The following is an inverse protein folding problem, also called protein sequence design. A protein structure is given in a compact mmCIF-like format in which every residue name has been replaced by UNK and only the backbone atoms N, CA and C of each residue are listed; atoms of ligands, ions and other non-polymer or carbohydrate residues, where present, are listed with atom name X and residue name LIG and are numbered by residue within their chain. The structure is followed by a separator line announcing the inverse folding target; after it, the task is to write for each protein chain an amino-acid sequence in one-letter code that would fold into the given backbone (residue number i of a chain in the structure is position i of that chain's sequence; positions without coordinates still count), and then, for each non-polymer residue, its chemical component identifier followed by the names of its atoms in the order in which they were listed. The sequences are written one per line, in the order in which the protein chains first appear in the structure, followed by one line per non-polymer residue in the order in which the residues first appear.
data_IF_280868787956
#
_entry.id   IF_280868787956
#
_cell.length_a   1.000
_cell.length_b   1.000
_cell.length_c   1.000
_cell.angle_alpha   90.00
_cell.angle_beta   90.00
_cell.angle_gamma   90.00
#
_symmetry.space_group_name_H-M   'P 1'
#
loop_
_entity.id
_entity.type
_entity.pdbx_description
1 polymer ?
#
# COMPACT_ATOMS: atom_id res chain seq x y z
N UNK A 1 47.08 -19.83 -36.52
CA UNK A 1 46.72 -20.96 -36.46
C UNK A 1 46.82 -21.76 -35.56
N UNK A 2 46.35 -22.39 -34.54
CA UNK A 2 45.48 -21.50 -33.27
C UNK A 2 46.28 -21.45 -32.12
N UNK A 3 45.69 -20.56 -31.31
CA UNK A 3 44.76 -20.51 -30.14
C UNK A 3 44.76 -22.03 -29.21
N UNK A 4 44.99 -22.16 -27.90
CA UNK A 4 44.11 -21.76 -26.31
C UNK A 4 44.69 -21.40 -25.27
N UNK A 5 44.34 -21.13 -24.32
CA UNK A 5 44.17 -21.08 -22.98
C UNK A 5 45.28 -19.97 -22.41
N UNK A 6 44.66 -18.87 -22.47
CA UNK A 6 43.69 -18.53 -21.01
C UNK A 6 42.87 -17.20 -20.97
N UNK A 7 41.57 -17.42 -20.81
CA UNK A 7 40.26 -16.31 -20.63
C UNK A 7 40.06 -16.56 -19.54
N UNK A 8 40.42 -16.56 -18.30
CA UNK A 8 39.59 -16.10 -17.07
C UNK A 8 40.73 -15.16 -16.09
N UNK A 9 40.54 -14.05 -15.26
CA UNK A 9 41.27 -13.26 -14.74
C UNK A 9 42.03 -12.02 -14.98
N UNK A 10 40.57 -11.70 -16.47
CA UNK A 10 40.96 -10.35 -16.33
C UNK A 10 39.23 -9.42 -16.44
N UNK A 11 39.08 -9.05 -15.04
CA UNK A 11 37.52 -8.50 -14.59
C UNK A 11 37.67 -7.91 -12.90
N UNK A 12 38.97 -7.45 -12.80
CA UNK A 12 39.31 -6.83 -11.57
C UNK A 12 38.61 -5.73 -11.59
N UNK A 13 38.12 -5.15 -10.51
CA UNK A 13 38.44 -3.49 -10.34
C UNK A 13 38.58 -2.56 -10.86
N UNK A 14 37.05 -2.47 -12.17
CA UNK A 14 37.05 -0.40 -12.62
C UNK A 14 35.52 -0.56 -12.60
N UNK A 15 35.17 0.16 -11.20
CA UNK A 15 33.44 0.35 -11.17
C UNK A 15 33.25 1.12 -9.78
N UNK A 16 34.10 1.84 -9.29
CA UNK A 16 34.42 2.48 -7.76
C UNK A 16 35.12 3.75 -7.91
N UNK A 17 34.28 4.84 -7.98
CA UNK A 17 34.34 6.40 -7.64
C UNK A 17 34.19 7.22 -8.75
N UNK A 18 33.17 7.56 -8.61
CA UNK A 18 32.22 9.17 -8.44
C UNK A 18 30.89 9.08 -8.57
N UNK A 19 30.31 8.83 -7.86
CA UNK A 19 28.36 9.61 -7.51
C UNK A 19 29.11 10.36 -6.36
N UNK A 20 28.74 11.52 -6.70
CA UNK A 20 29.27 12.92 -5.84
C UNK A 20 28.09 12.49 -4.47
N UNK A 21 29.09 12.90 -3.19
CA UNK A 21 28.01 12.69 -2.20
C UNK A 21 27.60 14.41 -2.64
N UNK A 22 26.45 14.66 -3.07
CA UNK A 22 25.55 15.29 -3.14
C UNK A 22 24.44 15.51 -1.62
N UNK A 23 25.11 16.50 -0.82
CA UNK A 23 23.97 16.85 0.25
C UNK A 23 22.71 15.88 0.54
N UNK A 24 23.06 14.98 1.50
CA UNK A 24 21.60 14.18 1.75
C UNK A 24 21.06 15.23 2.69
N UNK A 25 20.35 16.11 2.22
CA UNK A 25 19.12 17.01 2.67
C UNK A 25 17.80 15.65 2.70
N UNK A 26 18.12 15.22 4.49
CA UNK A 26 17.11 14.70 5.12
C UNK A 26 15.30 14.98 4.84
N UNK A 27 14.95 13.87 3.67
CA UNK A 27 13.34 14.29 3.63
C UNK A 27 12.41 14.81 4.85
N UNK A 28 12.48 15.94 4.77
CA UNK A 28 11.65 16.64 5.77
C UNK A 28 10.44 16.29 5.99
N UNK A 29 9.70 15.92 7.16
CA UNK A 29 8.19 15.13 7.35
C UNK A 29 7.14 16.02 6.49
N UNK A 30 7.73 17.33 6.00
CA UNK A 30 6.60 18.78 5.27
C UNK A 30 6.86 18.00 3.54
N UNK A 31 8.25 17.72 3.40
CA UNK A 31 8.24 17.22 1.99
C UNK A 31 7.59 16.09 1.70
N UNK A 32 7.78 14.94 2.60
CA UNK A 32 7.43 13.75 2.80
C UNK A 32 5.84 13.82 2.60
N UNK A 33 5.05 14.35 3.50
CA UNK A 33 3.75 14.51 3.50
C UNK A 33 3.15 15.41 2.21
N UNK A 34 4.03 16.33 1.97
CA UNK A 34 3.50 16.84 0.11
C UNK A 34 3.37 15.93 -1.31
N UNK A 35 4.37 14.93 -1.11
CA UNK A 35 4.45 13.76 -1.97
C UNK A 35 3.39 12.92 -2.08
N UNK A 36 2.82 12.98 -0.63
CA UNK A 36 2.08 11.61 -0.65
C UNK A 36 0.42 12.36 -0.73
N UNK A 37 0.28 13.30 -1.03
CA UNK A 37 -0.81 14.26 -1.28
C UNK A 37 -1.87 13.63 -2.06
N UNK A 38 -2.95 13.01 -2.45
CA UNK A 38 -3.78 12.44 -3.02
C UNK A 38 -3.90 10.83 -2.63
N UNK A 39 -2.92 10.98 -1.74
CA UNK A 39 -3.28 8.74 -2.17
C UNK A 39 -4.26 8.89 -0.16
N UNK A 40 -4.59 7.60 -0.28
CA UNK A 40 -5.73 7.28 0.66
C UNK A 40 -4.69 7.20 2.00
N UNK A 41 -5.26 7.12 3.09
CA UNK A 41 -4.31 7.12 4.79
C UNK A 41 -4.35 5.40 4.57
N UNK A 42 -4.53 4.29 3.24
CA UNK A 42 -4.72 3.48 3.81
C UNK A 42 -3.57 3.11 2.64
N UNK A 43 -3.63 3.73 1.94
CA UNK A 43 -2.02 3.67 0.28
C UNK A 43 -0.77 4.31 1.50
N UNK A 44 -1.00 5.16 1.81
CA UNK A 44 0.03 5.84 2.70
C UNK A 44 0.73 5.19 3.62
N UNK A 45 0.04 4.12 4.24
CA UNK A 45 0.50 3.33 5.29
C UNK A 45 1.55 1.93 4.38
N UNK A 46 0.72 2.30 3.06
CA UNK A 46 1.33 0.83 2.45
C UNK A 46 2.60 1.01 1.56
N UNK A 47 2.64 2.80 1.54
CA UNK A 47 3.56 3.42 0.24
C UNK A 47 4.75 3.17 1.87
N UNK A 48 4.45 3.33 2.83
CA UNK A 48 5.65 3.46 3.68
C UNK A 48 6.06 1.82 4.27
N UNK A 49 5.55 1.17 4.09
CA UNK A 49 5.84 -0.29 4.30
C UNK A 49 6.57 -0.81 3.27
N UNK A 50 5.86 -0.30 2.09
CA UNK A 50 6.95 -0.90 0.81
C UNK A 50 8.55 -0.07 0.93
N UNK A 51 8.81 1.01 1.14
CA UNK A 51 9.52 1.72 1.88
C UNK A 51 10.57 0.90 2.48
N UNK A 52 9.66 0.34 3.59
CA UNK A 52 10.75 -0.89 4.44
C UNK A 52 11.18 -1.75 4.24
N UNK A 53 10.50 -2.42 3.29
CA UNK A 53 10.37 -3.76 2.63
C UNK A 53 11.54 -3.33 1.69
N UNK A 54 11.77 -2.09 0.76
CA UNK A 54 12.65 -1.93 -0.82
C UNK A 54 14.45 -1.89 0.18
N UNK A 55 14.15 -0.36 1.37
CA UNK A 55 15.55 -0.75 2.29
C UNK A 55 16.27 -2.14 2.83
N UNK A 56 15.00 -3.09 3.01
CA UNK A 56 15.88 -4.35 3.55
C UNK A 56 16.14 -5.20 2.74
N UNK A 57 15.27 -5.41 1.52
CA UNK A 57 15.98 -6.36 0.17
C UNK A 57 16.94 -5.70 -0.71
N UNK A 58 17.23 -4.73 -0.45
CA UNK A 58 18.62 -3.41 -1.41
C UNK A 58 19.59 -2.78 -0.43
N UNK A 59 19.49 -3.23 0.72
CA UNK A 59 20.37 -3.13 2.38
C UNK A 59 20.69 -1.40 2.05
N UNK A 60 19.60 -0.62 1.56
CA UNK A 60 20.47 0.87 1.22
C UNK A 60 18.89 1.85 1.80
N UNK A 61 19.61 3.19 2.12
CA UNK A 61 18.42 4.12 1.79
C UNK A 61 17.61 4.53 0.91
N UNK A 62 16.68 3.86 0.99
CA UNK A 62 15.76 4.08 -0.08
C UNK A 62 14.82 5.49 0.06
N UNK A 63 14.65 6.14 -0.50
CA UNK A 63 13.65 7.56 -0.74
C UNK A 63 12.39 7.50 -0.84
N UNK A 64 11.46 8.61 -0.25
CA UNK A 64 10.20 8.46 -0.41
C UNK A 64 9.82 8.06 -2.22
N UNK A 65 10.24 8.94 -2.83
CA UNK A 65 10.20 9.34 -4.05
C UNK A 65 10.53 7.58 -5.12
N UNK A 66 11.97 7.44 -4.71
CA UNK A 66 11.86 5.95 -5.08
C UNK A 66 10.91 4.86 -4.83
N UNK A 67 10.42 5.42 -3.65
CA UNK A 67 9.57 4.30 -3.19
C UNK A 67 8.33 4.38 -4.43
N UNK A 68 7.59 5.84 -4.23
CA UNK A 68 6.68 5.75 -5.49
C UNK A 68 6.64 5.40 -6.69
N UNK A 69 7.78 5.51 -7.14
CA UNK A 69 8.30 5.15 -8.17
C UNK A 69 8.23 3.46 -8.60
N UNK A 70 8.54 3.25 -7.56
CA UNK A 70 8.28 1.44 -7.68
C UNK A 70 6.61 0.83 -7.06
N UNK A 71 6.30 2.02 -6.62
CA UNK A 71 4.86 1.69 -5.91
C UNK A 71 3.84 1.84 -7.71
N UNK A 72 3.90 2.91 -7.95
CA UNK A 72 3.04 2.89 -9.46
C UNK A 72 3.56 2.17 -10.58
N UNK A 73 4.95 1.45 -10.42
CA UNK A 73 5.41 0.37 -11.37
C UNK A 73 4.63 -0.87 -11.19
N UNK A 74 5.14 -1.62 -10.53
CA UNK A 74 4.91 -2.61 -9.57
C UNK A 74 3.39 -3.09 -8.38
N UNK A 75 3.76 -2.35 -7.79
CA UNK A 75 3.04 -2.85 -6.38
C UNK A 75 1.67 -2.29 -6.03
N UNK A 76 1.28 -0.46 -6.86
CA UNK A 76 -0.01 -0.01 -6.24
C UNK A 76 -0.72 -0.73 -6.65
N UNK A 77 -1.08 -1.28 -8.44
CA UNK A 77 -2.18 -1.37 -8.67
C UNK A 77 -2.95 -2.93 -8.09
N UNK A 78 -1.94 -3.84 -7.72
CA UNK A 78 -2.36 -5.08 -7.22
C UNK A 78 -2.53 -4.85 -5.97
N UNK A 79 -1.96 -4.30 -5.12
CA UNK A 79 -2.45 -3.52 -3.68
C UNK A 79 -3.64 -3.26 -3.76
N UNK A 80 -3.62 -2.01 -4.51
CA UNK A 80 -5.38 -1.51 -4.78
C UNK A 80 -6.60 -2.33 -5.13
N UNK A 81 -6.08 -3.43 -6.16
CA UNK A 81 -6.97 -4.71 -6.14
C UNK A 81 -7.45 -5.28 -5.31
N UNK A 82 -6.41 -6.02 -4.21
CA UNK A 82 -6.81 -6.91 -3.25
C UNK A 82 -7.28 -5.90 -2.12
N UNK A 83 -6.87 -4.50 -1.64
CA UNK A 83 -7.78 -3.56 -0.85
C UNK A 83 -9.27 -3.69 -1.20
N UNK A 84 -9.54 -3.52 -2.36
CA UNK A 84 -10.80 -2.88 -3.16
C UNK A 84 -11.62 -4.40 -2.75
N UNK A 85 -11.13 -5.90 -3.02
CA UNK A 85 -11.33 -7.07 -2.03
C UNK A 85 -11.93 -6.92 -1.04
N UNK A 86 -10.83 -6.76 0.19
CA UNK A 86 -11.18 -6.51 1.47
C UNK A 86 -12.35 -5.79 2.21
N UNK A 87 -12.42 -4.53 1.19
CA UNK A 87 -13.26 -3.39 1.44
C UNK A 87 -14.45 -4.05 1.27
N UNK A 88 -14.52 -4.43 0.16
CA UNK A 88 -16.34 -5.20 0.04
C UNK A 88 -16.53 -5.96 0.70
N UNK A 89 -15.98 -6.88 1.54
CA UNK A 89 -16.09 -7.93 1.78
C UNK A 89 -16.35 -7.65 3.15
N UNK A 90 -15.99 -6.28 3.43
CA UNK A 90 -16.01 -6.10 5.54
C UNK A 90 -17.15 -5.40 4.62
N UNK A 91 -17.39 -4.33 3.95
CA UNK A 91 -18.97 -3.64 3.74
C UNK A 91 -20.19 -4.67 4.06
N UNK A 92 -19.99 -5.68 2.85
CA UNK A 92 -21.10 -6.57 3.23
C UNK A 92 -21.50 -7.52 4.56
N UNK A 93 -19.94 -7.45 5.60
CA UNK A 93 -20.49 -8.07 6.52
C UNK A 93 -21.12 -7.10 7.24
N UNK A 94 -20.96 -5.91 7.38
CA UNK A 94 -21.27 -4.25 7.86
C UNK A 94 -23.10 -4.39 7.19
N UNK A 95 -23.29 -4.07 6.66
CA UNK A 95 -24.78 -4.67 5.89
C UNK A 95 -25.66 -5.37 6.76
N UNK A 96 -25.14 -6.59 6.67
CA UNK A 96 -25.56 -7.88 6.76
C UNK A 96 -25.76 -7.55 8.52
N UNK A 97 -24.61 -7.38 9.43
CA UNK A 97 -24.99 -7.10 11.17
C UNK A 97 -26.05 -5.74 11.04
N UNK A 98 -26.00 -4.35 10.18
CA UNK A 98 -27.00 -3.31 10.28
C UNK A 98 -28.06 -4.21 10.20
N UNK A 99 -28.63 -5.30 8.92
CA UNK A 99 -29.96 -5.79 8.84
C UNK A 99 -29.98 -6.40 9.96
N UNK A 100 -29.37 -7.49 10.59
CA UNK A 100 -30.00 -7.85 12.22
C UNK A 100 -29.98 -7.30 13.05
N UNK A 101 -29.09 -5.86 13.32
CA UNK A 101 -29.64 -4.68 14.61
C UNK A 101 -30.92 -3.78 14.34
N UNK A 102 -31.28 -4.08 13.15
CA UNK A 102 -32.78 -3.36 12.84
C UNK A 102 -34.05 -4.35 12.82
N UNK A 103 -33.66 -5.64 12.44
CA UNK A 103 -34.48 -6.88 13.32
C UNK A 103 -34.49 -7.13 14.65
N UNK A 104 -33.74 -6.67 15.22
CA UNK A 104 -33.71 -6.53 16.73
C UNK A 104 -34.33 -5.83 17.67
N UNK A 105 -33.88 -4.72 17.38
CA UNK A 105 -34.10 -3.21 17.58
C UNK A 105 -35.61 -2.86 17.43
N UNK A 106 -36.28 -3.55 16.41
CA UNK A 106 -37.28 -2.87 15.89
C UNK A 106 -38.39 -3.37 15.23
N UNK A 107 -38.09 -4.78 15.58
CA UNK A 107 -39.08 -6.05 14.90
C UNK A 107 -38.78 -6.05 13.23
N UNK A 108 -38.39 -4.88 12.93
CA UNK A 108 -38.62 -4.65 11.30
C UNK A 108 -38.27 -6.34 10.37
N UNK A 109 -38.34 -6.84 9.61
CA UNK A 109 -37.29 -7.52 8.95
C UNK A 109 -37.11 -6.69 7.69
N UNK A 110 -36.22 -6.24 7.42
CA UNK A 110 -35.94 -5.87 6.01
C UNK A 110 -35.24 -7.14 5.23
N UNK A 111 -35.76 -6.85 4.49
CA UNK A 111 -34.90 -7.35 3.06
C UNK A 111 -33.29 -6.87 3.01
N UNK A 112 -32.33 -7.76 2.12
CA UNK A 112 -31.55 -6.92 1.90
C UNK A 112 -30.78 -6.43 1.32
N UNK A 113 -31.77 -5.97 0.17
CA UNK A 113 -31.32 -4.66 -0.38
C UNK A 113 -31.67 -3.16 0.19
N UNK A 114 -33.28 -3.14 0.69
CA UNK A 114 -33.50 -2.69 2.04
C UNK A 114 -32.43 -1.74 2.94
N UNK A 115 -32.13 -3.06 3.98
CA UNK A 115 -30.54 -2.51 4.60
C UNK A 115 -29.63 -2.41 3.90
N UNK A 116 -29.04 -2.57 2.58
CA UNK A 116 -28.44 -2.38 2.01
C UNK A 116 -27.97 -0.77 1.84
N UNK A 117 -29.37 -0.03 0.80
CA UNK A 117 -29.38 1.00 0.71
C UNK A 117 -29.43 2.21 2.19
N UNK A 118 -30.05 1.49 3.71
CA UNK A 118 -30.23 2.23 4.38
C UNK A 118 -28.76 2.59 5.06
N UNK A 119 -28.23 1.49 4.74
CA UNK A 119 -26.84 1.40 5.03
C UNK A 119 -25.68 2.36 4.49
N UNK A 120 -25.82 2.30 3.25
CA UNK A 120 -25.25 3.14 2.60
C UNK A 120 -25.59 4.56 2.42
N UNK A 121 -26.70 5.20 2.66
CA UNK A 121 -27.40 6.17 3.10
C UNK A 121 -26.54 7.05 4.34
N UNK A 122 -26.77 6.30 5.18
CA UNK A 122 -26.82 6.42 7.07
C UNK A 122 -25.15 5.94 7.40
N UNK A 123 -24.75 5.15 7.01
CA UNK A 123 -23.38 4.87 7.67
C UNK A 123 -22.43 4.62 6.86
N UNK A 124 -22.47 4.49 5.52
CA UNK A 124 -21.61 4.17 4.59
C UNK A 124 -20.17 4.84 4.78
N UNK A 125 -20.59 6.27 4.88
CA UNK A 125 -19.35 7.74 5.20
C UNK A 125 -18.66 7.51 6.34
N UNK A 126 -19.47 7.66 8.03
CA UNK A 126 -18.70 7.31 8.78
C UNK A 126 -17.37 6.11 8.89
N UNK A 127 -18.29 4.85 8.76
CA UNK A 127 -17.61 3.61 8.69
C UNK A 127 -16.62 3.57 7.28
N UNK A 128 -16.37 4.27 6.38
CA UNK A 128 -15.15 4.25 5.45
C UNK A 128 -14.33 5.36 6.54
N UNK A 129 -14.33 6.12 7.14
CA UNK A 129 -13.80 7.07 7.61
C UNK A 129 -12.62 6.16 8.83
N UNK A 130 -13.56 5.49 9.53
CA UNK A 130 -13.20 4.57 10.74
C UNK A 130 -12.34 3.54 10.03
N UNK A 131 -12.98 2.86 8.63
CA UNK A 131 -11.90 1.73 8.24
C UNK A 131 -10.92 2.12 7.71
N UNK A 132 -10.59 3.12 7.02
CA UNK A 132 -9.06 4.04 7.00
C UNK A 132 -8.57 4.26 7.65
N UNK A 133 -8.70 4.54 8.95
CA UNK A 133 -8.14 5.13 9.90
C UNK A 133 -7.97 3.65 10.61
N UNK A 134 -7.96 2.41 10.48
CA UNK A 134 -7.51 1.36 11.03
C UNK A 134 -6.30 0.65 10.37
N UNK A 135 -5.48 -0.11 11.12
CA UNK A 135 -4.14 -0.74 10.64
C UNK A 135 -4.68 -2.04 9.63
N UNK A 136 -5.40 -2.78 9.81
CA UNK A 136 -6.32 -4.08 9.45
C UNK A 136 -6.51 -3.44 7.79
N UNK A 137 -7.22 -2.19 7.48
CA UNK A 137 -7.12 -1.18 5.92
C UNK A 137 -6.05 -1.31 5.59
N UNK A 138 -5.22 -1.52 6.09
CA UNK A 138 -3.94 -1.64 4.95
C UNK A 138 -3.47 -3.42 4.66
N UNK A 139 -3.79 -4.11 3.56
CA UNK A 139 -3.59 -4.98 3.37
C UNK A 139 -1.84 -5.50 3.44
N UNK A 140 -1.33 -7.30 3.87
CA UNK A 140 -0.97 -7.77 4.20
C UNK A 140 0.26 -7.02 3.36
N UNK A 141 2.02 -7.01 4.24
CA UNK A 141 2.71 -6.93 3.36
C UNK A 141 3.86 -7.82 2.42
N UNK A 142 2.96 -8.60 2.74
CA UNK A 142 3.31 -10.01 1.89
C UNK A 142 3.50 -9.44 0.22
N UNK A 143 2.30 -8.93 0.21
CA UNK A 143 2.53 -8.20 -1.16
C UNK A 143 3.84 -7.63 -1.65
N UNK A 144 4.53 -6.94 -1.12
CA UNK A 144 5.83 -6.58 -1.85
C UNK A 144 6.64 -7.22 -2.49
N UNK A 145 6.26 -8.89 -1.75
CA UNK A 145 7.47 -10.39 -2.94
C UNK A 145 6.63 -9.93 -4.00
#
# INVERSE_FOLDING_TARGET
MPLTSNRIEQMATQSAKKKSRGSRKGETRAKISRLLVGFWPSEVRAIHACRTFLRRENDCEISIKETLEAWEGRLGRKWRAEKMRIDGQMQLKEIEQHKSQVHEKEGRDLDWEAAAQDWIECHSRTWRDWWESQPAACPSPTFCL
#
